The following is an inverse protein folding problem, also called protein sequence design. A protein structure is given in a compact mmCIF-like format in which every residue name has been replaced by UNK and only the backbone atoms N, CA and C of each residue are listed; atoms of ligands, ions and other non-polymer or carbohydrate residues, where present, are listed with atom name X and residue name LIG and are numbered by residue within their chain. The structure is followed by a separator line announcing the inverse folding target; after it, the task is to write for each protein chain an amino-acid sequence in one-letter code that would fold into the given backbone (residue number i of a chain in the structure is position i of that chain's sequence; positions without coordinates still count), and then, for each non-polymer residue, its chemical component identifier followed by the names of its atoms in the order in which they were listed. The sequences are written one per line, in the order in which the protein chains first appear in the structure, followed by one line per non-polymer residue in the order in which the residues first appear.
data_IF_909264004165
#
_entry.id   IF_909264004165
#
_cell.length_a   1.000
_cell.length_b   1.000
_cell.length_c   1.000
_cell.angle_alpha   90.00
_cell.angle_beta   90.00
_cell.angle_gamma   90.00
#
_symmetry.space_group_name_H-M   'P 1'
#
loop_
_entity.id
_entity.type
_entity.pdbx_description
1 polymer ?
#
# COMPACT_ATOMS: atom_id res chain seq x y z
N UNK A 1 0.74 4.38 -24.95
CA UNK A 1 -0.25 4.43 -24.04
C UNK A 1 -0.66 2.70 -23.72
N UNK A 2 -0.06 1.92 -22.65
CA UNK A 2 -0.36 1.00 -22.40
C UNK A 2 -1.83 0.91 -21.70
N UNK A 3 -2.39 -0.18 -21.72
CA UNK A 3 -3.98 -0.48 -21.04
C UNK A 3 -3.62 -1.27 -19.89
N UNK A 4 -3.51 -1.56 -18.22
CA UNK A 4 -3.84 -2.05 -17.38
C UNK A 4 -4.75 -2.45 -17.29
N UNK A 5 -4.88 -3.85 -17.53
CA UNK A 5 -7.16 -4.36 -17.50
C UNK A 5 -6.88 -5.00 -15.70
N UNK A 6 -7.02 -4.33 -14.66
CA UNK A 6 -7.53 -4.48 -13.50
C UNK A 6 -8.74 -4.83 -13.34
N UNK A 7 -8.72 -6.76 -13.17
CA UNK A 7 -9.46 -6.85 -12.72
C UNK A 7 -8.75 -6.84 -10.92
N UNK A 8 -9.88 -6.62 -10.24
CA UNK A 8 -9.92 -6.83 -8.78
C UNK A 8 -8.97 -8.12 -8.50
N UNK A 9 -8.42 -8.01 -7.67
CA UNK A 9 -7.23 -9.42 -6.76
C UNK A 9 -5.95 -9.32 -7.11
N UNK A 10 -5.07 -8.78 -6.25
CA UNK A 10 -4.35 -9.16 -5.98
C UNK A 10 -2.56 -9.24 -7.20
N UNK A 11 -2.82 -9.17 -8.22
CA UNK A 11 -2.29 -9.61 -9.43
C UNK A 11 -1.91 -8.09 -10.36
N UNK A 12 -0.46 -7.65 -10.55
CA UNK A 12 -0.36 -6.59 -11.00
C UNK A 12 0.34 -7.18 -12.26
N UNK A 13 -0.48 -7.02 -13.64
CA UNK A 13 -0.12 -7.15 -14.96
C UNK A 13 0.87 -6.03 -15.87
N UNK A 14 2.42 -6.71 -15.95
CA UNK A 14 2.73 -5.62 -16.72
C UNK A 14 3.52 -5.89 -17.99
N UNK A 15 3.10 -4.87 -18.99
CA UNK A 15 3.55 -5.66 -20.41
C UNK A 15 4.15 -4.20 -21.01
N UNK A 16 5.76 -4.94 -21.13
CA UNK A 16 6.49 -3.91 -21.93
C UNK A 16 6.60 -3.34 -23.16
N UNK A 17 6.91 -1.97 -23.80
CA UNK A 17 6.25 -1.75 -24.85
C UNK A 17 6.71 -2.34 -26.16
N UNK A 18 7.92 -3.12 -25.95
CA UNK A 18 8.81 -3.49 -26.75
C UNK A 18 8.97 -5.41 -26.11
N UNK A 19 8.41 -6.06 -25.69
CA UNK A 19 8.14 -7.43 -25.45
C UNK A 19 7.15 -7.91 -25.62
N UNK A 20 6.78 -9.10 -26.12
CA UNK A 20 5.59 -10.00 -26.39
C UNK A 20 5.01 -10.46 -25.25
N UNK A 21 6.10 -10.82 -24.49
CA UNK A 21 5.66 -11.36 -22.91
C UNK A 21 4.87 -10.39 -22.05
N UNK A 22 3.56 -10.76 -21.23
CA UNK A 22 3.13 -10.00 -19.79
C UNK A 22 3.89 -10.60 -18.94
N UNK A 23 4.19 -10.02 -17.88
CA UNK A 23 4.70 -10.19 -16.32
C UNK A 23 3.33 -10.10 -15.64
N UNK A 24 3.69 -11.03 -14.86
CA UNK A 24 2.28 -10.95 -13.76
C UNK A 24 3.15 -11.26 -12.37
N UNK A 25 2.95 -9.99 -11.21
CA UNK A 25 3.60 -10.31 -9.83
C UNK A 25 2.58 -10.04 -9.15
N UNK A 26 2.47 -11.40 -8.18
CA UNK A 26 1.40 -11.35 -7.04
C UNK A 26 1.44 -10.65 -5.70
N UNK A 27 0.94 -9.99 -5.03
CA UNK A 27 0.91 -9.18 -3.73
C UNK A 27 -0.32 -9.42 -3.02
N UNK A 28 -0.20 -9.67 -1.79
CA UNK A 28 -1.62 -9.71 -0.62
C UNK A 28 -2.29 -8.94 -1.25
N UNK A 29 -1.97 -7.37 -1.15
CA UNK A 29 -2.92 -6.56 -1.92
C UNK A 29 -2.32 -5.29 -2.64
N UNK A 30 -3.06 -4.43 -3.33
CA UNK A 30 -2.36 -4.17 -4.63
C UNK A 30 -3.00 -2.69 -4.85
N UNK A 31 -2.72 -1.22 -4.59
CA UNK A 31 -3.91 -0.44 -4.33
C UNK A 31 -2.99 0.77 -5.61
N UNK A 32 -4.26 1.44 -6.28
CA UNK A 32 -4.57 2.24 -6.93
C UNK A 32 -4.07 3.33 -6.93
N UNK A 33 -3.84 4.42 -7.71
CA UNK A 33 -3.51 6.04 -7.90
C UNK A 33 -5.07 6.75 -7.32
N UNK A 34 -5.94 6.05 -7.02
CA UNK A 34 -7.74 6.34 -6.65
C UNK A 34 -7.51 5.74 -5.49
N UNK A 35 -6.99 5.02 -4.72
CA UNK A 35 -7.00 4.51 -3.31
C UNK A 35 -6.57 5.60 -2.44
N UNK A 36 -7.54 5.45 -1.10
CA UNK A 36 -7.17 6.60 -0.26
C UNK A 36 -6.13 6.65 0.66
N UNK A 37 -5.84 7.08 1.13
CA UNK A 37 -4.89 6.60 2.68
C UNK A 37 -5.47 6.16 3.91
N UNK A 38 -7.20 6.54 3.79
CA UNK A 38 -7.50 5.44 4.99
C UNK A 38 -7.95 4.78 4.65
N UNK A 39 -8.27 4.03 3.22
CA UNK A 39 -8.56 2.59 2.76
C UNK A 39 -7.22 1.62 2.80
N UNK A 40 -5.73 1.98 2.99
CA UNK A 40 -4.96 1.79 2.84
C UNK A 40 -4.76 1.24 3.90
N UNK A 41 -4.72 2.01 4.70
CA UNK A 41 -4.74 2.03 6.13
C UNK A 41 -5.42 0.95 6.68
N UNK A 42 -7.12 1.05 6.51
CA UNK A 42 -7.80 0.16 7.55
C UNK A 42 -7.43 -1.59 6.28
N UNK A 43 -7.54 -1.42 5.55
CA UNK A 43 -6.76 -2.94 4.74
C UNK A 43 -5.74 -3.98 5.51
N UNK A 44 -4.41 -3.18 4.85
CA UNK A 44 -3.21 -3.86 5.02
C UNK A 44 -2.47 -2.82 6.58
N UNK A 45 -2.64 -1.78 7.41
CA UNK A 45 -2.34 -1.59 8.61
C UNK A 45 -3.03 -1.77 9.73
N UNK A 46 -4.04 -2.03 9.61
CA UNK A 46 -5.10 -1.81 10.56
C UNK A 46 -4.77 -3.06 11.41
N UNK A 47 -5.39 -4.18 10.86
CA UNK A 47 -5.08 -6.30 11.29
C UNK A 47 -3.48 -6.05 12.18
N UNK A 48 -2.83 -5.52 11.82
CA UNK A 48 -1.16 -5.28 11.78
C UNK A 48 -1.44 -4.35 13.69
N UNK A 49 -1.69 -3.61 13.39
CA UNK A 49 -1.67 -2.79 14.33
C UNK A 49 -2.71 -3.33 15.78
N UNK A 50 -4.04 -4.23 15.25
CA UNK A 50 -4.82 -4.76 16.55
C UNK A 50 -3.63 -5.91 16.78
N UNK A 51 -3.00 -6.77 16.05
CA UNK A 51 -1.97 -7.58 16.39
C UNK A 51 -0.91 -7.28 17.33
N UNK A 52 -0.52 -6.12 17.22
CA UNK A 52 0.47 -5.36 18.34
C UNK A 52 -0.31 -5.18 19.60
N UNK A 53 -1.65 -4.77 19.54
CA UNK A 53 -2.76 -4.19 20.80
C UNK A 53 -2.52 -5.23 21.92
N UNK A 54 -2.54 -6.53 21.00
CA UNK A 54 -2.67 -8.22 21.42
C UNK A 54 -1.48 -8.68 21.79
N UNK A 55 -0.27 -7.66 21.88
CA UNK A 55 1.10 -7.85 22.59
C UNK A 55 1.75 -8.77 21.87
N UNK A 56 1.40 -8.81 20.48
CA UNK A 56 2.60 -9.51 19.32
C UNK A 56 3.41 -8.09 18.94
N UNK A 57 4.47 -8.67 18.02
CA UNK A 57 5.39 -7.48 17.11
C UNK A 57 5.68 -7.58 15.95
N UNK A 58 4.54 -6.24 15.47
CA UNK A 58 4.31 -5.70 14.39
C UNK A 58 6.03 -4.99 13.53
N UNK A 59 6.20 -4.99 12.35
CA UNK A 59 6.79 -4.13 11.81
C UNK A 59 6.79 -4.02 10.42
N UNK A 60 6.79 -2.57 10.07
CA UNK A 60 6.42 -2.01 8.80
C UNK A 60 7.33 -2.15 7.47
N UNK A 61 7.28 -2.09 6.81
CA UNK A 61 8.62 -1.50 5.82
C UNK A 61 7.92 -0.63 4.57
N UNK A 62 8.29 0.64 4.15
CA UNK A 62 7.99 1.52 3.11
C UNK A 62 9.25 1.07 2.23
N UNK A 63 9.08 0.32 1.28
CA UNK A 63 10.38 0.11 0.27
C UNK A 63 9.79 0.71 -1.57
N UNK A 64 11.01 0.98 -2.00
CA UNK A 64 10.71 1.50 -3.15
C UNK A 64 11.83 3.08 -3.54
N UNK A 65 12.12 3.17 -4.73
CA UNK A 65 12.80 4.08 -5.07
C UNK A 65 12.55 5.49 -4.62
N UNK A 66 13.50 6.63 -4.38
CA UNK A 66 13.06 8.03 -4.17
C UNK A 66 12.07 8.79 -5.39
N UNK A 67 11.00 9.08 -4.37
CA UNK A 67 9.70 9.67 -5.35
C UNK A 67 8.63 8.90 -5.50
N UNK A 68 9.35 7.32 -5.19
CA UNK A 68 7.88 6.60 -5.52
C UNK A 68 6.90 6.88 -3.79
N UNK A 69 6.78 7.44 -3.45
CA UNK A 69 5.46 7.87 -2.01
C UNK A 69 5.97 6.59 -1.18
N UNK A 70 6.82 6.29 -0.56
CA UNK A 70 7.39 5.71 0.88
C UNK A 70 6.60 6.78 1.91
N UNK A 71 7.68 8.29 2.00
CA UNK A 71 6.89 9.23 2.56
C UNK A 71 5.50 9.57 3.04
N UNK A 72 4.98 9.41 1.50
CA UNK A 72 3.18 9.85 1.34
C UNK A 72 2.78 8.09 2.29
N UNK A 73 2.77 7.15 2.39
CA UNK A 73 2.22 6.14 2.62
C UNK A 73 2.51 6.34 4.17
N UNK A 74 3.71 6.59 4.95
CA UNK A 74 4.11 6.41 6.07
C UNK A 74 4.04 7.52 7.00
N UNK A 75 4.24 8.64 6.60
CA UNK A 75 3.78 9.99 7.37
C UNK A 75 2.75 10.64 6.37
N UNK A 76 2.71 10.64 5.49
CA UNK A 76 1.04 11.51 5.06
C UNK A 76 1.76 13.12 5.16
N UNK A 77 0.60 14.35 4.78
CA UNK A 77 0.17 14.88 4.85
C UNK A 77 -0.58 15.36 6.29
N UNK A 78 -0.97 16.79 6.46
CA UNK A 78 -1.69 17.21 7.42
C UNK A 78 -3.21 16.75 6.95
N UNK A 79 -3.36 17.21 5.67
CA UNK A 79 -4.96 16.98 5.25
C UNK A 79 -4.79 15.40 4.85
N UNK A 80 -4.41 14.80 4.99
CA UNK A 80 -3.84 13.25 4.30
C UNK A 80 -3.08 12.51 5.26
N UNK A 81 -3.19 12.21 6.36
CA UNK A 81 -2.54 11.57 7.41
C UNK A 81 -2.11 10.07 6.65
N UNK A 82 -0.77 10.15 7.09
CA UNK A 82 -0.92 8.69 6.45
C UNK A 82 -0.66 7.58 8.05
N UNK A 83 0.28 6.39 7.55
CA UNK A 83 0.31 5.53 8.52
C UNK A 83 0.31 5.90 10.09
N UNK A 84 1.60 6.37 10.08
CA UNK A 84 2.16 6.89 11.35
C UNK A 84 1.07 7.52 12.39
N UNK A 85 0.57 8.64 12.43
CA UNK A 85 -0.57 9.33 12.91
C UNK A 85 -1.86 8.98 12.67
N UNK A 86 -2.02 7.89 11.83
CA UNK A 86 -3.04 7.23 12.27
C UNK A 86 -3.33 5.99 13.12
N UNK A 87 -2.10 4.85 13.15
CA UNK A 87 -1.51 4.38 14.00
C UNK A 87 -1.81 4.74 15.43
N UNK A 88 -1.35 5.32 15.78
CA UNK A 88 -1.52 6.39 16.87
C UNK A 88 -2.38 6.80 17.59
N UNK A 89 -3.66 7.54 16.35
CA UNK A 89 -4.69 7.64 17.22
C UNK A 89 -5.90 6.39 16.77
N UNK A 90 -5.05 5.04 16.57
CA UNK A 90 -6.06 3.76 16.89
C UNK A 90 -5.56 3.48 18.25
N UNK A 91 -4.23 3.26 18.83
CA UNK A 91 -4.07 2.61 19.76
C UNK A 91 -4.30 3.64 21.37
N UNK A 92 -4.28 5.01 20.87
CA UNK A 92 -5.03 6.13 22.28
C UNK A 92 -6.05 6.82 21.60
#
# INVERSE_FOLDING_TARGET
RGSLLWSQARCLSWTPPRAASTFVFSFDSVYDAGSSQEEVYEESFKPIVDSVLEGFNGTIFAYGQTGTGKTWTVEGTEEAPGLIPRAFNHIF
#
